data_IF_280501757578
#
_entry.id   IF_280501757578
#
_cell.length_a   1.000
_cell.length_b   1.000
_cell.length_c   1.000
_cell.angle_alpha   90.00
_cell.angle_beta   90.00
_cell.angle_gamma   90.00
#
_symmetry.space_group_name_H-M   'P 1'
#
loop_
_entity.id
_entity.type
_entity.pdbx_description
1 polymer ?
#
# COMPACT_ATOMS: atom_id res chain seq x y z
N UNK A 1 5.66 3.08 27.47
CA UNK A 1 5.07 2.08 26.00
C UNK A 1 6.25 1.28 25.66
N UNK A 2 6.14 0.22 25.50
CA UNK A 2 7.24 -1.13 25.27
C UNK A 2 7.43 -0.76 23.73
N UNK A 3 8.49 -0.47 23.41
CA UNK A 3 9.25 -1.06 22.07
C UNK A 3 8.73 -1.57 21.50
N UNK A 4 8.29 -3.09 21.77
CA UNK A 4 7.01 -3.98 20.76
C UNK A 4 5.89 -3.48 20.61
N UNK A 5 5.39 -2.73 21.39
CA UNK A 5 3.72 -2.42 20.90
C UNK A 5 3.84 -1.22 19.81
N UNK A 6 4.89 -0.31 19.99
CA UNK A 6 5.11 0.73 19.21
C UNK A 6 5.43 -0.12 17.71
N UNK A 7 6.49 -1.03 17.60
CA UNK A 7 6.73 -1.97 16.44
C UNK A 7 5.42 -2.75 15.73
N UNK A 8 4.54 -2.93 16.43
CA UNK A 8 3.46 -3.80 16.38
C UNK A 8 2.37 -2.96 15.57
N UNK A 9 1.97 -1.45 16.11
CA UNK A 9 0.92 -0.76 15.46
C UNK A 9 1.50 0.15 14.46
N UNK A 10 2.53 -0.06 13.99
CA UNK A 10 3.43 0.57 12.92
C UNK A 10 3.29 0.37 11.56
N UNK A 11 3.26 -1.37 11.42
CA UNK A 11 3.18 -2.11 10.44
C UNK A 11 1.66 -2.09 9.45
N UNK A 12 0.77 -2.19 10.75
CA UNK A 12 -0.83 -1.92 9.95
C UNK A 12 -1.09 -0.51 9.47
N UNK A 13 -0.04 0.49 10.06
CA UNK A 13 -0.46 2.15 9.65
C UNK A 13 -0.41 2.13 8.59
N UNK A 14 0.92 1.53 7.97
CA UNK A 14 1.56 1.71 6.69
C UNK A 14 1.15 0.83 5.47
N UNK A 15 0.02 0.27 5.49
CA UNK A 15 -0.80 -0.15 4.66
C UNK A 15 -2.00 0.80 3.91
N UNK A 16 -2.08 0.75 2.79
CA UNK A 16 -3.00 1.60 2.07
C UNK A 16 -3.91 0.69 0.98
N UNK A 17 -4.86 1.27 0.77
CA UNK A 17 -6.05 0.94 -0.29
C UNK A 17 -5.70 1.61 -1.76
N UNK A 18 -6.25 0.92 -2.56
CA UNK A 18 -5.99 1.36 -4.24
C UNK A 18 -6.21 2.85 -4.21
N UNK A 19 -7.74 3.66 -3.69
CA UNK A 19 -7.82 4.45 -4.04
C UNK A 19 -6.88 5.98 -3.43
N UNK A 20 -6.44 5.39 -2.27
CA UNK A 20 -5.83 6.43 -1.40
C UNK A 20 -4.02 5.95 -1.87
N UNK A 21 -3.56 5.37 -2.46
CA UNK A 21 -2.87 5.05 -3.47
C UNK A 21 -2.78 6.20 -4.51
N UNK A 22 -4.02 5.59 -5.16
CA UNK A 22 -4.06 6.30 -6.53
C UNK A 22 -4.16 7.82 -6.30
N UNK A 23 -4.66 8.74 -5.19
CA UNK A 23 -4.02 10.01 -4.62
C UNK A 23 -2.72 10.25 -4.08
N UNK A 24 -2.61 9.43 -3.88
CA UNK A 24 -0.69 9.40 -3.62
C UNK A 24 0.38 9.68 -4.73
N UNK A 25 0.02 8.65 -5.54
CA UNK A 25 0.61 8.39 -7.29
C UNK A 25 -0.51 9.77 -8.20
N UNK A 26 -1.26 10.37 -7.55
CA UNK A 26 -1.78 11.31 -8.76
C UNK A 26 -2.31 10.50 -9.65
N UNK A 27 -2.71 9.80 -10.03
CA UNK A 27 -3.17 8.50 -11.28
C UNK A 27 -4.35 7.87 -10.95
N UNK A 28 -5.08 7.26 -12.03
CA UNK A 28 -6.19 6.38 -11.20
C UNK A 28 -6.18 5.78 -10.62
N UNK A 29 -7.36 4.68 -9.85
CA UNK A 29 -7.37 3.82 -9.09
C UNK A 29 -7.18 2.30 -10.29
N UNK A 30 -7.68 2.38 -11.47
CA UNK A 30 -7.83 1.63 -12.17
C UNK A 30 -6.11 1.24 -12.50
N UNK A 31 -5.29 2.50 -12.88
CA UNK A 31 -3.85 2.67 -12.78
C UNK A 31 -3.17 1.65 -12.06
N UNK A 32 -3.74 1.92 -10.60
CA UNK A 32 -2.91 1.36 -9.75
C UNK A 32 -3.16 -0.13 -9.53
N UNK A 33 -4.21 -0.47 -9.90
CA UNK A 33 -4.60 -1.81 -10.20
C UNK A 33 -4.04 -2.56 -10.79
N UNK A 34 -3.46 -1.96 -12.05
CA UNK A 34 -2.49 -2.74 -12.82
C UNK A 34 -1.35 -2.24 -12.36
N UNK A 35 -0.88 -1.78 -11.75
CA UNK A 35 0.92 -1.89 -11.06
C UNK A 35 0.88 -2.48 -10.21
N UNK A 36 -0.12 -3.13 -9.54
CA UNK A 36 -0.11 -3.85 -8.42
C UNK A 36 -0.10 -5.30 -9.45
N UNK A 37 -1.07 -5.30 -10.40
CA UNK A 37 -1.03 -6.22 -11.08
C UNK A 37 0.50 -6.37 -11.67
N UNK A 38 1.06 -5.98 -12.35
CA UNK A 38 2.21 -5.83 -12.75
C UNK A 38 4.23 -6.44 -11.91
N UNK A 39 3.03 -6.15 -10.35
CA UNK A 39 4.12 -6.16 -9.37
C UNK A 39 5.07 -4.89 -9.33
N UNK A 40 5.06 -3.89 -9.90
CA UNK A 40 5.19 -2.59 -10.28
C UNK A 40 5.67 -1.50 -8.62
N UNK A 41 4.61 -2.07 -7.51
CA UNK A 41 3.93 -1.64 -6.63
C UNK A 41 4.13 -2.65 -5.55
N UNK A 42 4.89 -2.66 -4.68
CA UNK A 42 4.57 -4.14 -3.52
C UNK A 42 3.20 -3.71 -2.74
N UNK A 43 2.71 -4.76 -3.29
CA UNK A 43 1.10 -4.96 -3.03
C UNK A 43 1.08 -6.71 -2.58
N UNK A 44 -0.23 -7.05 -1.92
CA UNK A 44 -0.75 -8.30 -1.87
C UNK A 44 -2.48 -8.17 -2.31
N UNK A 45 -2.43 -8.99 -2.80
CA UNK A 45 -4.28 -9.06 -3.35
C UNK A 45 -5.08 -9.92 -1.98
N UNK A 46 -5.72 -9.32 -1.31
CA UNK A 46 -6.46 -10.30 -0.27
C UNK A 46 -7.91 -10.55 -0.52
N UNK A 47 -8.55 -11.23 -1.17
CA UNK A 47 -9.82 -11.12 -1.52
C UNK A 47 -10.06 -10.46 -3.10
N UNK A 48 -10.50 -9.47 -3.12
CA UNK A 48 -11.02 -8.52 -3.76
C UNK A 48 -10.21 -7.11 -3.84
N UNK A 49 -9.60 -7.30 -2.42
CA UNK A 49 -9.01 -5.72 -1.79
C UNK A 49 -7.34 -6.30 -2.52
N UNK A 50 -6.83 -4.81 -2.90
CA UNK A 50 -5.40 -4.59 -2.75
C UNK A 50 -4.78 -3.81 -1.38
N UNK A 51 -3.98 -4.74 -1.23
CA UNK A 51 -3.11 -4.14 0.11
C UNK A 51 -1.73 -3.27 -0.40
N UNK A 52 -1.73 -2.14 -0.22
CA UNK A 52 -0.09 -1.62 -0.69
C UNK A 52 0.46 -1.09 0.02
N UNK A 53 1.71 -1.50 0.21
CA UNK A 53 3.00 -0.80 1.10
C UNK A 53 2.82 0.80 0.76
N UNK A 54 2.34 1.42 1.43
CA UNK A 54 3.30 2.69 1.70
C UNK A 54 4.12 3.41 1.58
N UNK A 55 4.97 2.53 2.03
CA UNK A 55 6.47 2.89 2.62
C UNK A 55 7.00 3.12 1.26
N UNK A 56 7.05 1.76 0.38
CA UNK A 56 7.84 1.36 -1.04
C UNK A 56 7.36 2.12 -1.78
N UNK A 57 5.72 2.52 -1.75
CA UNK A 57 5.32 3.40 -2.82
C UNK A 57 5.87 4.82 -3.34
N UNK A 58 6.66 5.53 -2.32
CA UNK A 58 7.34 6.98 -2.04
C UNK A 58 8.51 6.37 -3.12
N UNK A 59 9.42 5.39 -2.87
CA UNK A 59 10.74 5.20 -3.38
C UNK A 59 10.82 4.98 -4.41
N UNK A 60 9.74 5.11 -5.49
CA UNK A 60 10.00 4.95 -7.08
C UNK A 60 10.25 6.02 -8.16
#
# INVERSE_FOLDING_TARGET
MNYLNKMNSETLNNVIGVNEAASILNVSPGHVKNLCAQGKIVAKKIGKTWVIDKLKLKEG
#
